data_IF_941104728948
#
_entry.id   IF_941104728948
#
_cell.length_a   1.000
_cell.length_b   1.000
_cell.length_c   1.000
_cell.angle_alpha   90.00
_cell.angle_beta   90.00
_cell.angle_gamma   90.00
#
_symmetry.space_group_name_H-M   'P 1'
#
loop_
_entity.id
_entity.type
_entity.pdbx_description
1 polymer ?
#
# COMPACT_ATOMS: atom_id res chain seq x y z
N UNK A 1 6.48 2.02 -4.51
CA UNK A 1 6.33 0.73 -3.87
C UNK A 1 6.47 -0.19 -5.45
N UNK A 2 6.80 -0.68 -5.28
CA UNK A 2 6.74 -2.19 -6.34
C UNK A 2 6.55 -3.65 -5.72
N UNK A 3 5.71 -4.51 -6.46
CA UNK A 3 5.56 -5.59 -6.92
C UNK A 3 5.04 -6.41 -7.58
N UNK A 4 5.43 -7.62 -8.10
CA UNK A 4 5.42 -8.07 -9.53
C UNK A 4 4.56 -9.16 -9.21
N UNK A 5 3.61 -9.26 -10.17
CA UNK A 5 2.87 -10.83 -10.08
C UNK A 5 3.14 -11.98 -11.34
N UNK A 6 3.38 -12.65 -10.85
CA UNK A 6 2.87 -14.11 -11.51
C UNK A 6 1.97 -14.94 -11.87
N UNK A 7 0.76 -14.57 -11.42
CA UNK A 7 -0.34 -15.43 -11.69
C UNK A 7 -1.35 -13.89 -11.41
N UNK A 8 -2.32 -14.25 -12.28
CA UNK A 8 -3.71 -13.40 -11.83
C UNK A 8 -4.06 -13.73 -9.91
N UNK A 9 -4.68 -12.24 -9.52
CA UNK A 9 -4.85 -12.37 -7.90
C UNK A 9 -5.73 -11.00 -7.42
N UNK A 10 -6.51 -11.50 -6.61
CA UNK A 10 -6.72 -10.05 -5.85
C UNK A 10 -5.29 -9.23 -4.89
N UNK A 11 -5.20 -8.27 -5.81
CA UNK A 11 -4.26 -7.32 -4.90
C UNK A 11 -5.04 -6.42 -3.78
N UNK A 12 -4.24 -6.57 -2.51
CA UNK A 12 -4.67 -5.13 -1.69
C UNK A 12 -3.52 -4.68 -1.12
N UNK A 13 -3.19 -2.99 -1.34
CA UNK A 13 -2.08 -2.60 -1.54
C UNK A 13 -2.96 -1.04 -0.16
N UNK A 14 -2.26 -1.26 1.01
CA UNK A 14 -2.93 -0.39 2.19
C UNK A 14 -1.77 0.39 2.76
N UNK A 15 -2.18 1.86 3.25
CA UNK A 15 -1.22 2.19 3.72
C UNK A 15 -1.21 2.17 5.20
N UNK A 16 -0.77 1.80 6.55
CA UNK A 16 -1.62 1.65 7.91
C UNK A 16 -0.33 2.44 8.92
N UNK A 17 -1.14 3.34 10.00
CA UNK A 17 0.04 3.77 10.38
C UNK A 17 0.87 2.70 11.75
N UNK A 18 1.47 3.68 12.55
CA UNK A 18 2.71 2.26 13.43
C UNK A 18 1.31 1.41 14.52
N UNK A 19 0.15 1.82 14.82
CA UNK A 19 -0.77 1.31 15.76
C UNK A 19 -1.33 0.48 14.45
N UNK A 20 -1.56 -0.09 13.18
CA UNK A 20 -2.24 -0.75 12.14
C UNK A 20 -3.32 -0.08 12.16
N UNK A 21 -3.41 1.23 12.29
CA UNK A 21 -4.88 1.67 11.71
C UNK A 21 -5.11 2.19 9.95
N UNK A 22 -5.67 1.43 9.46
CA UNK A 22 -5.73 1.88 7.77
C UNK A 22 -5.92 3.14 7.90
N UNK A 23 -4.96 3.84 7.16
CA UNK A 23 -5.00 5.44 6.80
C UNK A 23 -5.77 5.29 4.86
N UNK A 24 -4.88 4.71 3.98
CA UNK A 24 -4.99 4.86 2.27
C UNK A 24 -5.58 3.29 1.90
N UNK A 25 -6.71 2.98 1.32
CA UNK A 25 -6.19 2.07 0.50
C UNK A 25 -5.64 2.45 -0.94
N UNK A 26 -4.91 2.30 -1.40
CA UNK A 26 -4.15 2.00 -3.13
C UNK A 26 -4.46 1.69 -4.24
N UNK A 27 -4.66 0.48 -3.40
CA UNK A 27 -4.95 -0.67 -4.38
C UNK A 27 -6.10 -1.95 -4.04
N UNK A 28 -7.65 -2.44 -4.57
CA UNK A 28 -8.13 -2.74 -4.17
C UNK A 28 -8.81 -4.09 -5.02
N UNK A 29 -7.98 -4.23 -6.07
CA UNK A 29 -8.33 -5.10 -7.03
C UNK A 29 -7.82 -6.36 -7.65
N UNK A 30 -8.44 -7.37 -8.75
CA UNK A 30 -7.83 -8.29 -9.24
C UNK A 30 -6.91 -7.51 -10.37
N UNK A 31 -5.90 -8.01 -10.63
CA UNK A 31 -4.55 -7.63 -11.40
C UNK A 31 -4.06 -8.95 -12.26
N UNK A 32 -3.81 -8.64 -13.35
CA UNK A 32 -3.28 -9.78 -14.42
C UNK A 32 -1.68 -9.67 -13.82
N UNK A 33 -0.86 -11.00 -14.70
CA UNK A 33 0.35 -11.11 -14.11
C UNK A 33 1.01 -9.71 -14.83
N UNK A 34 2.00 -9.31 -14.51
CA UNK A 34 3.27 -8.18 -14.67
C UNK A 34 3.56 -7.40 -12.89
N UNK A 35 4.54 -6.82 -13.81
CA UNK A 35 4.93 -5.47 -12.71
C UNK A 35 4.36 -4.08 -12.37
N UNK A 36 3.62 -3.70 -11.01
CA UNK A 36 3.15 -2.87 -10.78
C UNK A 36 3.98 -1.80 -9.84
N UNK A 37 4.12 -0.71 -10.50
CA UNK A 37 4.67 0.19 -9.47
C UNK A 37 3.72 1.80 -8.92
N UNK A 38 3.36 1.68 -7.64
CA UNK A 38 2.28 2.66 -7.28
C UNK A 38 3.23 3.81 -6.14
N UNK A 39 3.27 5.19 -6.38
CA UNK A 39 3.28 6.09 -5.44
C UNK A 39 2.46 6.66 -4.63
N UNK A 40 2.65 6.95 -3.42
CA UNK A 40 1.22 7.21 -2.45
C UNK A 40 1.57 8.82 -2.32
N UNK A 41 0.84 9.80 -2.01
CA UNK A 41 1.17 10.97 -2.44
C UNK A 41 0.57 11.95 -0.97
N UNK A 42 1.00 10.88 -0.02
CA UNK A 42 0.59 10.92 1.58
C UNK A 42 -0.42 11.31 1.99
N UNK A 43 -1.37 11.36 1.38
CA UNK A 43 -3.16 11.52 1.95
C UNK A 43 -3.81 10.21 2.21
N UNK A 44 -4.68 10.64 3.09
CA UNK A 44 -5.63 9.72 3.54
C UNK A 44 -6.63 9.29 2.54
N UNK A 45 -7.71 8.34 2.79
CA UNK A 45 -8.90 7.89 1.89
C UNK A 45 -9.91 9.38 1.81
N UNK A 46 -10.18 10.12 3.04
CA UNK A 46 -10.75 11.55 2.62
C UNK A 46 -9.76 12.37 1.96
N UNK A 47 -8.54 12.56 1.25
CA UNK A 47 -7.81 13.67 0.47
C UNK A 47 -7.15 13.95 1.63
N UNK A 48 -7.16 14.32 2.65
CA UNK A 48 -6.17 14.73 3.95
C UNK A 48 -4.51 14.57 3.67
N UNK A 49 -3.86 16.00 3.85
CA UNK A 49 -2.22 15.38 4.06
C UNK A 49 -2.04 14.47 5.58
N UNK A 50 -1.27 13.87 5.68
CA UNK A 50 -0.70 13.41 6.68
C UNK A 50 0.81 13.96 7.17
N UNK A 51 0.38 13.75 8.72
CA UNK A 51 1.67 14.42 9.18
C UNK A 51 3.04 13.66 8.71
N UNK A 52 4.51 14.09 8.78
CA UNK A 52 5.38 13.46 8.58
C UNK A 52 5.28 12.46 10.20
N UNK A 53 6.01 11.40 9.51
CA UNK A 53 6.22 10.10 10.44
C UNK A 53 6.52 8.62 9.73
N UNK A 54 6.38 7.65 10.41
CA UNK A 54 6.91 6.69 9.92
C UNK A 54 5.25 6.11 9.72
N UNK A 55 5.26 5.28 8.51
CA UNK A 55 3.81 4.56 8.17
C UNK A 55 4.32 3.13 7.45
N UNK A 56 3.76 2.29 7.27
CA UNK A 56 3.79 1.00 7.17
C UNK A 56 2.75 0.92 5.72
N UNK A 57 3.03 0.03 4.74
CA UNK A 57 2.59 -0.10 3.45
C UNK A 57 2.85 -2.15 3.95
N UNK A 58 1.07 -2.63 3.33
CA UNK A 58 1.46 -3.33 3.53
C UNK A 58 0.31 -3.72 1.71
N UNK A 59 1.28 -4.72 1.50
CA UNK A 59 0.62 -5.24 -0.10
C UNK A 59 0.37 -6.71 0.72
N UNK A 60 -0.92 -7.35 -0.09
CA UNK A 60 -1.81 -8.68 0.06
C UNK A 60 -1.58 -9.28 -1.31
N UNK A 61 -1.33 -10.53 -1.85
CA UNK A 61 -1.68 -11.04 -2.89
C UNK A 61 -2.45 -12.72 -2.71
N UNK A 62 -3.35 -13.54 -2.69
CA UNK A 62 -3.74 -14.59 -2.60
C UNK A 62 -3.55 -15.10 -1.10
N UNK A 63 -2.47 -15.63 -0.43
CA UNK A 63 -2.16 -16.21 0.92
C UNK A 63 -1.01 -15.34 1.70
N UNK A 64 -0.28 -14.58 0.62
CA UNK A 64 0.96 -13.62 0.91
C UNK A 64 1.11 -12.09 1.58
N UNK A 65 1.53 -11.77 2.36
CA UNK A 65 1.35 -10.74 3.02
C UNK A 65 2.75 -10.32 3.16
N UNK A 66 3.26 -8.54 2.22
CA UNK A 66 4.27 -8.15 2.32
C UNK A 66 3.85 -7.21 3.21
N UNK A 67 5.16 -6.44 4.27
CA UNK A 67 5.20 -5.62 5.21
C UNK A 67 6.00 -4.41 4.81
N UNK A 68 6.38 -3.31 4.41
CA UNK A 68 7.39 -2.40 4.54
C UNK A 68 6.87 -0.96 4.93
N UNK A 69 8.28 -0.60 5.70
CA UNK A 69 8.20 0.80 6.74
C UNK A 69 8.48 1.75 5.47
N UNK A 70 7.98 2.89 5.64
CA UNK A 70 8.56 3.94 5.07
C UNK A 70 8.15 5.21 5.67
N UNK A 71 9.42 6.17 5.54
CA UNK A 71 8.78 7.50 6.49
C UNK A 71 8.57 8.85 5.50
N UNK A 72 7.29 9.70 5.74
CA UNK A 72 6.89 10.75 5.25
C UNK A 72 8.11 11.75 6.00
N UNK A 73 8.36 12.09 4.76
CA UNK A 73 9.02 13.94 4.88
C UNK A 73 8.22 15.05 4.54
N UNK A 74 8.14 16.08 5.11
CA UNK A 74 7.08 17.10 4.71
C UNK A 74 8.73 18.01 3.83
#
# INVERSE_FOLDING_TARGET
MEYDLSRSDVVSLTVVDLLGRQVRTLVFATQEPGRYMMVWDARDDAGQNLPSGMYLYRLRTGSSVLIKKMTLLK
#
